data_IF_477560543774
#
_entry.id   IF_477560543774
#
_cell.length_a   1.000
_cell.length_b   1.000
_cell.length_c   1.000
_cell.angle_alpha   90.00
_cell.angle_beta   90.00
_cell.angle_gamma   90.00
#
_symmetry.space_group_name_H-M   'P 1'
#
loop_
_entity.id
_entity.type
_entity.pdbx_description
1 polymer ?
#
# COMPACT_ATOMS: atom_id res chain seq x y z
N UNK A 1 9.11 47.71 49.59
CA UNK A 1 10.31 46.49 50.49
C UNK A 1 10.68 46.26 49.04
N UNK A 2 12.22 46.08 48.44
CA UNK A 2 13.40 45.54 48.63
C UNK A 2 13.11 43.48 48.60
N UNK A 3 13.53 43.04 47.05
CA UNK A 3 14.78 43.19 46.72
C UNK A 3 15.11 43.27 45.24
N UNK A 4 15.82 43.89 44.84
CA UNK A 4 16.81 43.20 43.52
C UNK A 4 17.52 41.99 43.77
N UNK A 5 18.15 41.31 43.14
CA UNK A 5 19.50 40.26 42.53
C UNK A 5 19.20 39.13 41.89
N UNK A 6 20.00 38.62 40.96
CA UNK A 6 21.16 39.12 40.22
C UNK A 6 21.39 37.87 39.06
N UNK A 7 21.49 38.17 37.77
CA UNK A 7 22.64 37.74 36.65
C UNK A 7 23.23 36.38 36.73
N UNK A 8 23.52 35.39 35.77
CA UNK A 8 24.04 34.74 35.31
C UNK A 8 24.21 33.78 33.82
N UNK A 9 23.83 33.79 32.86
CA UNK A 9 25.22 34.12 31.98
C UNK A 9 25.47 32.41 32.09
N UNK A 10 25.67 31.20 31.00
CA UNK A 10 25.94 30.14 30.33
C UNK A 10 25.09 30.09 29.32
N UNK A 11 25.59 29.63 27.80
CA UNK A 11 27.15 30.08 27.05
C UNK A 11 26.72 28.59 26.97
N UNK A 12 25.73 28.00 25.66
CA UNK A 12 26.20 27.21 24.55
C UNK A 12 25.90 27.11 23.42
N UNK A 13 26.81 27.95 22.45
CA UNK A 13 27.25 27.63 21.19
C UNK A 13 26.41 27.20 19.98
N UNK A 14 25.90 28.15 19.34
CA UNK A 14 25.90 28.15 17.66
C UNK A 14 26.19 26.08 17.24
N UNK A 15 25.50 25.97 16.28
CA UNK A 15 25.76 25.04 15.18
C UNK A 15 24.65 25.61 14.47
N UNK A 16 25.48 26.88 13.23
CA UNK A 16 25.10 27.34 12.23
C UNK A 16 25.33 25.82 10.91
N UNK A 17 24.10 25.64 10.78
CA UNK A 17 24.01 24.57 9.40
C UNK A 17 23.13 26.01 8.43
N UNK A 18 24.05 26.56 8.07
CA UNK A 18 23.74 26.88 6.78
C UNK A 18 23.14 26.22 5.84
N UNK A 19 22.04 26.50 4.93
CA UNK A 19 21.63 25.89 3.78
C UNK A 19 23.08 26.33 2.50
N UNK A 20 22.99 25.27 2.24
CA UNK A 20 24.12 25.70 0.59
C UNK A 20 23.00 24.96 -0.35
N UNK A 21 22.54 26.08 -0.88
CA UNK A 21 22.22 26.08 -2.14
C UNK A 21 23.50 26.06 -2.80
N UNK A 22 23.26 25.16 -4.17
CA UNK A 22 24.49 24.95 -4.93
C UNK A 22 24.77 26.34 -5.44
N UNK A 23 26.22 26.18 -5.28
CA UNK A 23 27.02 27.38 -6.03
C UNK A 23 27.69 26.47 -7.58
N UNK A 24 27.54 27.16 -8.28
CA UNK A 24 28.38 27.16 -10.19
C UNK A 24 29.83 26.91 -9.58
N UNK A 25 30.29 26.00 -10.59
CA UNK A 25 31.73 25.47 -10.94
C UNK A 25 32.18 27.03 -11.61
N UNK A 26 32.77 27.72 -11.01
CA UNK A 26 33.14 28.96 -11.61
C UNK A 26 34.55 29.86 -11.00
N UNK A 27 34.73 29.48 -9.93
CA UNK A 27 35.32 30.65 -8.32
C UNK A 27 36.49 29.76 -8.12
N UNK A 28 36.78 29.07 -8.75
CA UNK A 28 38.09 28.15 -8.47
C UNK A 28 39.53 28.29 -9.83
N UNK A 29 38.96 29.43 -10.30
CA UNK A 29 40.38 29.46 -11.65
C UNK A 29 40.87 30.91 -11.68
N UNK A 30 40.55 31.90 -10.46
CA UNK A 30 41.57 32.90 -10.62
C UNK A 30 42.71 33.17 -9.39
N UNK A 31 42.73 32.00 -9.01
CA UNK A 31 43.87 32.10 -7.84
C UNK A 31 45.53 31.61 -8.58
N UNK A 32 45.39 31.50 -9.98
CA UNK A 32 46.84 31.31 -9.99
C UNK A 32 47.63 30.55 -10.01
N UNK A 33 47.38 29.58 -9.96
CA UNK A 33 47.50 27.56 -9.32
C UNK A 33 47.85 26.88 -10.93
N UNK A 34 48.90 27.13 -10.98
CA UNK A 34 48.91 25.78 -12.27
C UNK A 34 49.08 24.55 -11.98
N UNK A 35 48.45 23.44 -12.52
CA UNK A 35 48.42 22.05 -12.07
C UNK A 35 48.39 21.22 -13.39
N UNK A 36 49.93 21.69 -13.52
CA UNK A 36 51.12 20.82 -14.69
C UNK A 36 51.97 20.19 -14.02
N UNK A 37 51.44 18.96 -13.55
CA UNK A 37 53.04 17.53 -12.72
C UNK A 37 52.57 17.23 -11.42
N UNK A 38 51.45 16.67 -11.15
CA UNK A 38 51.28 15.79 -10.09
C UNK A 38 50.68 14.41 -10.40
N UNK A 39 51.15 13.51 -10.55
CA UNK A 39 51.06 12.12 -11.03
C UNK A 39 50.46 11.51 -9.51
N UNK A 40 49.17 11.38 -9.50
CA UNK A 40 48.36 10.61 -9.15
C UNK A 40 48.22 8.94 -8.73
N UNK A 41 49.08 8.21 -7.75
CA UNK A 41 49.10 6.86 -7.77
C UNK A 41 47.60 6.43 -8.35
N UNK A 42 48.07 5.43 -9.67
CA UNK A 42 46.77 4.68 -10.03
C UNK A 42 46.29 4.03 -8.30
N UNK A 43 45.14 3.99 -8.46
CA UNK A 43 44.34 3.09 -7.08
C UNK A 43 43.53 2.08 -7.93
N UNK A 44 44.08 1.22 -7.38
CA UNK A 44 44.17 -0.61 -7.99
C UNK A 44 42.57 -0.67 -7.52
N UNK A 45 41.93 -0.70 -8.86
CA UNK A 45 40.68 -1.19 -9.19
C UNK A 45 40.26 -2.22 -7.51
N UNK A 46 39.41 -1.19 -7.17
CA UNK A 46 38.76 -2.03 -5.75
C UNK A 46 38.17 -3.52 -6.20
N UNK A 47 38.34 -4.73 -6.20
CA UNK A 47 38.12 -6.02 -6.35
C UNK A 47 36.77 -5.90 -6.53
N UNK A 48 36.00 -6.50 -7.17
CA UNK A 48 34.38 -7.10 -7.04
C UNK A 48 33.79 -7.66 -6.48
N UNK A 49 33.71 -7.01 -4.87
CA UNK A 49 32.82 -7.52 -4.02
C UNK A 49 31.53 -7.45 -4.35
N UNK A 50 31.09 -8.34 -4.82
CA UNK A 50 30.19 -8.96 -5.27
C UNK A 50 29.01 -9.09 -4.31
N UNK A 51 28.47 -7.89 -3.63
CA UNK A 51 27.29 -7.54 -3.13
C UNK A 51 25.89 -8.06 -3.74
N UNK A 52 26.24 -9.78 -3.15
CA UNK A 52 25.16 -10.15 -3.05
C UNK A 52 23.85 -9.31 -3.00
N UNK A 53 23.45 -8.99 -4.14
CA UNK A 53 21.70 -8.31 -4.44
C UNK A 53 21.18 -9.49 -3.25
N UNK A 54 20.68 -8.81 -2.18
CA UNK A 54 19.68 -9.48 -1.20
C UNK A 54 18.31 -10.27 -2.17
N UNK A 55 18.07 -11.18 -1.79
CA UNK A 55 16.96 -11.96 -2.57
C UNK A 55 15.90 -11.18 -2.88
N UNK A 56 15.66 -10.88 -3.82
CA UNK A 56 14.30 -10.00 -4.36
C UNK A 56 13.01 -10.87 -3.92
N UNK A 57 12.61 -10.46 -2.82
CA UNK A 57 11.44 -10.99 -1.88
C UNK A 57 10.42 -10.52 -1.85
N UNK A 58 9.35 -11.07 -2.59
CA UNK A 58 8.09 -10.10 -2.89
C UNK A 58 7.55 -10.75 -1.65
N UNK A 59 7.41 -9.99 -0.77
CA UNK A 59 6.78 -10.61 0.57
C UNK A 59 4.98 -10.25 0.49
N UNK A 60 4.70 -9.61 -0.37
CA UNK A 60 3.45 -9.28 -0.63
C UNK A 60 2.43 -10.23 -1.73
N UNK A 61 3.25 -10.98 -2.33
CA UNK A 61 2.68 -12.37 -2.66
C UNK A 61 1.64 -12.67 -2.28
N UNK A 62 1.65 -12.70 -0.87
CA UNK A 62 0.18 -12.96 -0.13
C UNK A 62 -1.06 -12.56 -0.40
N UNK A 63 -0.89 -10.90 -0.54
CA UNK A 63 -2.19 -10.25 -0.66
C UNK A 63 -2.14 -10.69 -2.18
N UNK A 64 -1.76 -11.55 -3.05
CA UNK A 64 -2.10 -11.17 -4.81
C UNK A 64 -1.55 -10.47 -5.66
N UNK A 65 -1.22 -11.18 -7.13
CA UNK A 65 -0.86 -9.92 -8.12
C UNK A 65 -2.84 -9.81 -8.74
N UNK A 66 -2.79 -8.34 -8.48
CA UNK A 66 -4.38 -8.27 -8.65
C UNK A 66 -4.24 -7.89 -10.48
N UNK A 67 -5.24 -8.66 -10.82
CA UNK A 67 -5.24 -8.66 -12.57
C UNK A 67 -6.47 -8.05 -13.02
N UNK A 68 -6.44 -6.76 -13.50
CA UNK A 68 -7.13 -6.27 -13.97
C UNK A 68 -7.99 -6.79 -15.26
N UNK A 69 -9.19 -6.84 -15.57
CA UNK A 69 -10.44 -7.34 -16.17
C UNK A 69 -10.86 -6.32 -17.06
N UNK A 70 -10.77 -6.59 -18.41
CA UNK A 70 -11.48 -5.93 -19.39
C UNK A 70 -12.87 -6.81 -19.71
N UNK A 71 -13.83 -5.50 -18.93
CA UNK A 71 -15.31 -6.30 -19.60
C UNK A 71 -15.85 -6.14 -21.29
N UNK A 72 -16.56 -6.92 -21.44
CA UNK A 72 -17.48 -7.33 -22.42
C UNK A 72 -18.93 -6.79 -22.49
N UNK A 73 -19.36 -6.10 -23.01
CA UNK A 73 -20.91 -5.92 -23.32
C UNK A 73 -22.15 -7.11 -22.91
N UNK A 74 -22.42 -7.13 -22.10
CA UNK A 74 -23.49 -8.64 -21.82
C UNK A 74 -24.09 -9.24 -23.14
N UNK A 75 -24.37 -8.44 -23.85
CA UNK A 75 -25.26 -9.29 -24.91
C UNK A 75 -24.34 -9.71 -26.11
N UNK A 76 -23.17 -8.99 -26.21
CA UNK A 76 -21.99 -9.47 -27.03
C UNK A 76 -21.70 -11.03 -26.24
N UNK A 77 -21.10 -11.25 -24.93
CA UNK A 77 -21.20 -12.46 -24.34
C UNK A 77 -22.76 -13.68 -24.64
N UNK A 78 -23.95 -12.96 -24.45
CA UNK A 78 -24.75 -13.99 -24.31
C UNK A 78 -25.19 -14.54 -25.62
N UNK A 79 -24.45 -13.74 -27.03
CA UNK A 79 -24.69 -14.60 -28.32
C UNK A 79 -24.45 -16.54 -28.18
N UNK A 80 -23.93 -16.23 -27.19
CA UNK A 80 -23.11 -18.06 -27.03
C UNK A 80 -23.99 -18.66 -26.26
N UNK A 81 -24.48 -18.08 -25.25
CA UNK A 81 -25.32 -19.00 -23.92
C UNK A 81 -26.75 -18.34 -23.96
N UNK A 82 -28.38 -19.03 -24.18
CA UNK A 82 -29.28 -19.21 -24.15
C UNK A 82 -29.95 -19.69 -23.03
N UNK A 83 -30.41 -18.34 -22.03
CA UNK A 83 -31.06 -18.75 -21.08
C UNK A 83 -31.47 -17.92 -19.56
N UNK A 84 -32.50 -17.99 -19.15
CA UNK A 84 -32.81 -16.62 -17.83
C UNK A 84 -31.79 -16.65 -16.88
N UNK A 85 -31.57 -15.44 -16.86
CA UNK A 85 -30.20 -14.87 -15.79
C UNK A 85 -31.19 -14.78 -14.37
N UNK A 86 -30.71 -15.86 -13.32
CA UNK A 86 -31.20 -15.66 -12.04
C UNK A 86 -30.12 -14.46 -11.63
N UNK A 87 -30.54 -14.14 -10.60
CA UNK A 87 -29.39 -13.46 -9.66
C UNK A 87 -28.95 -13.95 -8.59
N UNK A 88 -27.86 -14.57 -8.81
CA UNK A 88 -27.13 -15.17 -7.69
C UNK A 88 -26.75 -14.08 -6.72
N UNK A 89 -26.57 -12.81 -6.73
CA UNK A 89 -26.27 -12.25 -5.69
C UNK A 89 -26.43 -10.81 -5.79
N UNK A 90 -27.15 -10.13 -5.15
CA UNK A 90 -27.26 -9.00 -5.26
C UNK A 90 -26.94 -7.83 -3.98
N UNK A 91 -25.69 -7.02 -4.25
CA UNK A 91 -24.81 -6.38 -3.33
C UNK A 91 -25.03 -4.93 -3.02
N UNK A 92 -25.33 -4.49 -2.31
CA UNK A 92 -25.47 -2.55 -1.79
C UNK A 92 -24.17 -2.28 -1.61
N UNK A 93 -23.39 -1.88 -2.76
CA UNK A 93 -22.31 -1.16 -2.69
C UNK A 93 -21.89 -0.47 -1.50
N UNK A 94 -23.32 0.64 -0.89
CA UNK A 94 -22.41 1.93 -0.12
C UNK A 94 -22.71 1.06 1.00
N UNK A 95 -22.87 -0.27 1.63
CA UNK A 95 -22.53 -0.89 2.68
C UNK A 95 -21.41 -1.49 2.82
N UNK A 96 -20.16 -1.94 1.56
CA UNK A 96 -19.65 -2.39 1.78
C UNK A 96 -18.53 -1.57 0.97
N UNK A 97 -18.69 -0.14 0.94
CA UNK A 97 -17.72 0.79 0.13
C UNK A 97 -16.57 1.38 1.63
N UNK A 98 -15.37 0.82 0.74
CA UNK A 98 -14.04 0.47 1.45
C UNK A 98 -13.89 0.13 2.86
N UNK A 99 -15.07 -1.05 3.37
CA UNK A 99 -15.32 -1.53 4.77
C UNK A 99 -13.80 -2.40 5.21
N UNK A 100 -13.06 -2.77 3.61
CA UNK A 100 -11.75 -3.84 3.86
C UNK A 100 -10.85 -3.03 4.36
N UNK A 101 -10.89 -1.52 4.58
CA UNK A 101 -10.21 -0.82 5.24
C UNK A 101 -10.45 -0.56 6.79
N UNK A 102 -10.99 -0.87 7.23
CA UNK A 102 -11.72 -1.26 8.50
C UNK A 102 -11.70 -2.51 8.82
N UNK A 103 -10.92 -3.64 8.78
CA UNK A 103 -10.75 -4.72 9.53
C UNK A 103 -10.77 -4.87 10.73
N UNK A 104 -10.62 -6.04 11.65
CA UNK A 104 -10.79 -6.29 13.03
C UNK A 104 -9.25 -6.34 13.64
N UNK A 105 -8.10 -6.04 12.71
CA UNK A 105 -7.19 -5.96 13.35
C UNK A 105 -7.02 -4.11 13.85
N UNK A 106 -6.66 -4.01 14.96
CA UNK A 106 -7.01 -2.82 15.65
C UNK A 106 -6.32 -2.16 16.18
N UNK A 107 -5.64 -1.72 17.04
CA UNK A 107 -5.20 -0.46 18.02
C UNK A 107 -5.72 0.60 18.40
N UNK A 108 -5.57 0.76 19.42
CA UNK A 108 -6.04 1.81 20.23
C UNK A 108 -5.21 3.26 20.29
N UNK A 109 -5.44 4.51 19.96
CA UNK A 109 -4.34 5.79 20.52
C UNK A 109 -4.29 5.81 22.26
N UNK A 110 -3.62 6.95 22.47
CA UNK A 110 -3.68 7.48 24.24
C UNK A 110 -5.31 8.08 24.29
N UNK A 111 -5.73 8.90 22.96
CA UNK A 111 -6.67 9.51 23.32
C UNK A 111 -8.31 8.72 22.78
N UNK A 112 -7.71 7.66 22.96
CA UNK A 112 -9.36 6.52 22.48
C UNK A 112 -9.02 6.47 21.25
N UNK A 113 -8.84 6.80 20.60
CA UNK A 113 -8.93 6.60 18.89
C UNK A 113 -8.95 5.10 18.49
N UNK A 114 -9.93 4.65 17.64
CA UNK A 114 -9.85 3.25 17.46
C UNK A 114 -8.94 3.29 16.01
N UNK A 115 -7.86 2.68 15.88
CA UNK A 115 -6.89 2.72 14.25
C UNK A 115 -7.11 1.16 13.97
N UNK A 116 -7.58 0.95 12.78
CA UNK A 116 -7.96 -0.22 11.89
C UNK A 116 -6.44 -0.15 11.07
N UNK A 117 -5.81 -1.64 10.83
CA UNK A 117 -4.97 -1.99 9.74
C UNK A 117 -5.22 -2.86 8.84
N UNK A 118 -5.45 -2.39 7.32
CA UNK A 118 -5.28 -3.39 6.46
C UNK A 118 -4.63 -2.76 5.33
N UNK A 119 -4.12 -3.79 4.77
CA UNK A 119 -3.37 -3.79 3.21
C UNK A 119 -4.06 -3.70 1.94
N UNK A 120 -3.22 -2.98 1.25
CA UNK A 120 -3.78 -2.64 -0.52
C UNK A 120 -2.89 -2.12 -1.22
N UNK A 121 -3.23 -2.33 -2.73
CA UNK A 121 -2.29 -1.67 -4.46
C UNK A 121 -2.94 -0.46 -4.48
N UNK A 122 -2.14 0.47 -4.92
CA UNK A 122 -1.94 1.31 -5.32
C UNK A 122 -2.16 0.96 -7.06
N UNK A 123 -2.75 1.75 -7.92
CA UNK A 123 -2.95 1.74 -9.26
C UNK A 123 -1.79 1.70 -10.22
N UNK A 124 -0.77 2.62 -9.58
CA UNK A 124 0.42 3.34 -10.23
C UNK A 124 1.58 2.90 -9.27
N UNK A 125 2.69 3.70 -9.77
CA UNK A 125 4.42 3.43 -9.20
C UNK A 125 4.60 4.38 -8.34
N UNK A 126 5.31 4.46 -7.48
CA UNK A 126 5.53 5.90 -6.54
C UNK A 126 6.46 7.58 -7.58
N UNK A 127 6.70 6.74 -9.14
CA UNK A 127 6.70 7.45 -9.68
C UNK A 127 6.08 8.49 -10.84
N UNK A 128 4.46 8.01 -10.36
CA UNK A 128 3.58 8.39 -11.07
C UNK A 128 3.13 7.50 -12.35
N UNK A 129 4.20 6.86 -12.68
CA UNK A 129 4.09 5.47 -13.81
C UNK A 129 3.30 4.01 -13.66
N UNK A 130 3.26 3.19 -14.65
CA UNK A 130 2.93 2.22 -14.42
C UNK A 130 4.17 1.08 -14.37
N UNK A 131 5.30 1.59 -14.69
CA UNK A 131 6.69 0.22 -15.00
C UNK A 131 7.22 0.19 -13.16
N UNK A 132 6.91 -0.71 -12.76
CA UNK A 132 7.07 -0.94 -11.06
C UNK A 132 6.90 -2.50 -10.92
N UNK A 133 7.32 -3.39 -10.06
CA UNK A 133 6.93 -4.54 -10.02
C UNK A 133 5.76 -3.95 -9.11
N UNK A 134 5.05 -5.57 -8.68
CA UNK A 134 3.53 -5.19 -8.02
C UNK A 134 3.89 -4.89 -6.37
N UNK A 135 4.39 -5.68 -5.66
CA UNK A 135 5.42 -4.83 -4.66
C UNK A 135 5.69 -3.44 -4.19
N UNK A 136 6.19 -3.08 -4.88
CA UNK A 136 6.32 -1.23 -4.94
C UNK A 136 4.90 -0.50 -4.87
N UNK A 137 4.01 -1.15 -5.10
CA UNK A 137 2.80 -0.57 -5.34
C UNK A 137 2.05 -0.78 -3.88
N UNK A 138 2.41 -1.72 -3.15
CA UNK A 138 1.48 -2.13 -1.81
C UNK A 138 1.47 -1.12 -0.97
N UNK A 139 0.64 -1.01 -0.10
CA UNK A 139 0.62 -0.08 1.19
C UNK A 139 -0.10 -0.83 2.30
N UNK A 140 0.63 -0.71 3.62
CA UNK A 140 -0.50 -0.68 5.10
C UNK A 140 -1.00 0.73 4.91
N UNK A 141 -2.49 0.41 5.51
CA UNK A 141 -3.14 1.75 5.66
C UNK A 141 -3.79 1.69 6.99
N UNK A 142 -3.21 2.46 7.57
CA UNK A 142 -4.06 2.65 8.95
C UNK A 142 -5.15 3.52 8.92
N UNK A 143 -6.52 3.36 9.00
CA UNK A 143 -7.30 4.02 9.36
C UNK A 143 -8.41 4.36 10.62
N UNK A 144 -8.33 5.67 11.19
CA UNK A 144 -9.22 5.57 12.23
C UNK A 144 -10.51 5.90 12.02
N UNK A 145 -11.08 5.28 13.21
CA UNK A 145 -12.92 5.40 13.20
C UNK A 145 -13.75 6.18 12.55
N UNK A 146 -12.74 8.03 12.89
CA UNK A 146 -12.96 8.79 12.31
C UNK A 146 -13.31 8.65 10.89
N UNK A 147 -12.47 8.07 10.20
CA UNK A 147 -11.99 7.62 8.44
C UNK A 147 -11.07 8.63 8.10
N UNK A 148 -10.14 9.00 8.51
CA UNK A 148 -8.71 9.07 8.50
C UNK A 148 -7.82 7.77 8.28
N UNK A 149 -7.45 7.97 6.97
CA UNK A 149 -6.41 7.40 6.44
C UNK A 149 -4.66 7.90 6.16
N UNK A 150 -4.44 7.03 6.70
CA UNK A 150 -2.68 6.73 6.71
C UNK A 150 -1.92 6.02 5.92
N UNK A 151 -1.24 6.06 5.00
CA UNK A 151 -0.61 5.34 4.05
C UNK A 151 1.05 5.09 4.30
N UNK A 152 1.51 3.82 4.58
CA UNK A 152 2.60 3.45 4.84
C UNK A 152 2.81 2.54 3.25
N UNK A 153 4.15 2.82 2.32
CA UNK A 153 4.41 2.24 2.02
C UNK A 153 5.32 0.86 2.13
N UNK A 154 5.29 -0.24 2.12
CA UNK A 154 5.90 -1.65 2.53
C UNK A 154 6.84 -1.54 1.58
N UNK A 155 7.59 -1.23 0.88
CA UNK A 155 9.21 -1.13 0.64
C UNK A 155 9.36 0.06 1.82
N UNK A 156 8.96 0.64 2.18
CA UNK A 156 9.76 1.97 3.35
C UNK A 156 9.82 0.99 4.81
N UNK A 157 9.15 -0.35 5.12
CA UNK A 157 9.20 -1.00 6.04
C UNK A 157 9.65 -2.22 6.12
N UNK A 158 9.80 -2.59 5.24
CA UNK A 158 10.68 -4.20 4.78
C UNK A 158 12.09 -3.91 5.34
N UNK A 159 12.69 -4.88 6.26
CA UNK A 159 13.96 -4.49 6.50
C UNK A 159 14.83 -6.16 6.06
N UNK A 160 15.43 -6.24 4.58
CA UNK A 160 16.22 -6.90 3.71
C UNK A 160 17.27 -7.54 4.50
N UNK A 161 18.33 -6.48 4.79
CA UNK A 161 19.53 -6.55 5.56
C UNK A 161 19.78 -6.20 6.79
N UNK A 162 20.92 -6.88 7.37
CA UNK A 162 21.04 -6.83 9.10
C UNK A 162 21.04 -5.39 9.50
N UNK A 163 21.39 -4.66 8.69
CA UNK A 163 21.57 -3.08 9.24
C UNK A 163 20.76 -2.18 8.06
N UNK A 164 19.06 -2.56 7.34
CA UNK A 164 18.81 -1.76 6.76
C UNK A 164 17.38 -0.95 7.75
N UNK A 165 17.31 0.11 7.92
CA UNK A 165 16.77 0.79 9.27
C UNK A 165 15.01 1.39 8.28
N UNK A 166 14.14 -0.22 7.89
CA UNK A 166 13.23 -0.14 7.19
C UNK A 166 12.23 0.14 8.32
N UNK A 167 11.57 1.69 8.65
CA UNK A 167 10.77 1.83 9.23
C UNK A 167 9.85 3.29 9.11
N UNK A 168 8.75 3.30 8.93
CA UNK A 168 7.96 4.46 9.04
C UNK A 168 6.65 4.75 10.17
N UNK A 169 7.25 6.01 10.99
CA UNK A 169 6.54 6.79 11.39
C UNK A 169 5.30 7.75 11.05
N UNK A 170 4.29 7.43 11.77
CA UNK A 170 3.11 8.01 11.51
C UNK A 170 2.43 8.77 12.35
N UNK A 171 2.01 9.68 12.47
CA UNK A 171 1.53 11.18 13.55
C UNK A 171 -0.36 10.69 13.83
N UNK A 172 -0.86 10.29 14.69
CA UNK A 172 -2.22 10.14 14.93
C UNK A 172 -2.26 10.81 16.38
N UNK A 173 -3.93 11.61 16.12
CA UNK A 173 -3.88 12.14 17.56
C UNK A 173 -2.49 12.94 17.72
N UNK A 174 -1.70 13.35 17.62
CA UNK A 174 -0.22 14.23 17.86
C UNK A 174 0.52 13.35 18.32
N UNK A 175 0.33 11.88 18.38
CA UNK A 175 1.21 10.62 18.97
C UNK A 175 1.80 9.75 18.09
N UNK A 176 2.84 9.67 18.09
CA UNK A 176 4.00 9.13 16.88
C UNK A 176 3.56 7.39 17.17
N UNK A 177 4.06 7.21 15.76
CA UNK A 177 3.42 5.65 16.02
C UNK A 177 4.56 4.74 14.64
N UNK A 178 5.48 3.74 14.98
CA UNK A 178 6.21 3.54 14.54
C UNK A 178 6.00 2.09 14.00
N UNK A 179 5.99 1.81 12.60
CA UNK A 179 5.27 1.07 11.89
C UNK A 179 6.48 0.22 11.27
N UNK A 180 7.23 -1.44 11.83
CA UNK A 180 7.69 -1.90 11.19
C UNK A 180 7.61 -3.40 10.41
N UNK A 181 8.22 -4.07 9.19
CA UNK A 181 8.19 -5.20 9.13
C UNK A 181 9.07 -6.26 9.79
N UNK A 182 8.90 -7.23 10.13
CA UNK A 182 10.12 -8.12 10.23
C UNK A 182 9.86 -8.97 9.26
N UNK A 183 10.30 -9.03 8.49
CA UNK A 183 10.56 -9.77 7.09
C UNK A 183 10.96 -11.33 7.38
N UNK A 184 10.66 -12.28 6.72
CA UNK A 184 10.73 -13.71 6.82
C UNK A 184 10.77 -14.00 5.58
N UNK A 185 12.08 -14.29 4.84
CA UNK A 185 12.50 -14.73 3.74
C UNK A 185 11.56 -15.91 3.03
N UNK A 186 12.13 -17.37 4.16
CA UNK A 186 11.41 -17.94 4.23
C UNK A 186 10.14 -18.45 4.12
N UNK A 187 9.40 -17.57 4.60
CA UNK A 187 8.05 -17.94 4.81
C UNK A 187 7.18 -16.53 4.48
N UNK A 188 7.46 -15.98 3.72
CA UNK A 188 6.69 -14.38 3.25
C UNK A 188 5.58 -13.61 4.62
N UNK A 189 4.47 -14.95 4.51
CA UNK A 189 3.13 -15.00 5.00
C UNK A 189 3.31 -14.94 6.22
N UNK A 190 4.49 -15.07 6.86
CA UNK A 190 4.57 -15.15 8.34
C UNK A 190 5.48 -14.16 8.66
N UNK A 191 5.72 -13.06 8.05
CA UNK A 191 6.16 -11.90 8.43
C UNK A 191 5.56 -11.29 9.01
N UNK A 192 6.12 -10.06 9.97
CA UNK A 192 5.39 -10.16 11.38
C UNK A 192 5.20 -8.43 11.21
N UNK A 193 3.96 -7.76 11.34
CA UNK A 193 4.11 -6.34 11.26
C UNK A 193 4.36 -6.23 12.87
N UNK A 194 5.20 -5.18 13.11
CA UNK A 194 4.86 -4.55 14.54
C UNK A 194 4.66 -2.78 14.39
N UNK A 195 3.65 -2.35 15.35
CA UNK A 195 3.37 -0.86 15.30
C UNK A 195 3.28 -0.74 17.15
N UNK A 196 4.58 0.44 17.06
CA UNK A 196 5.03 0.65 18.05
C UNK A 196 4.44 2.23 18.55
N UNK A 197 3.93 2.29 19.75
CA UNK A 197 3.47 3.67 20.28
C UNK A 197 3.99 4.37 21.25
N UNK A 198 3.33 5.55 22.14
CA UNK A 198 4.69 6.00 23.12
C UNK A 198 4.69 4.68 24.46
N UNK A 199 3.36 4.26 25.06
CA UNK A 199 3.29 3.52 25.51
C UNK A 199 3.88 1.72 25.48
N UNK A 200 4.72 1.55 24.21
CA UNK A 200 5.41 0.57 23.72
C UNK A 200 4.28 -0.11 22.33
N UNK A 201 4.37 -1.38 22.51
CA UNK A 201 3.86 -2.39 21.04
C UNK A 201 2.39 -2.03 21.37
N UNK A 202 1.92 -1.20 20.71
CA UNK A 202 0.68 -1.19 20.32
C UNK A 202 -0.39 -2.56 19.39
N UNK A 203 0.61 -2.68 18.15
CA UNK A 203 0.05 -3.83 17.33
C UNK A 203 0.98 -4.75 17.28
N UNK A 204 0.54 -6.39 17.38
CA UNK A 204 1.35 -6.96 16.62
C UNK A 204 0.34 -7.83 15.64
N UNK A 205 0.92 -8.40 14.61
CA UNK A 205 0.11 -8.81 13.08
C UNK A 205 0.71 -10.00 12.58
N UNK A 206 0.43 -10.71 12.00
CA UNK A 206 1.25 -11.17 10.58
C UNK A 206 0.67 -10.67 9.25
N UNK A 207 1.45 -10.75 8.09
CA UNK A 207 0.67 -10.05 7.08
C UNK A 207 -0.18 -10.79 6.54
N UNK A 208 -0.18 -12.20 6.80
CA UNK A 208 -1.18 -13.09 6.55
C UNK A 208 -2.76 -12.89 7.27
N UNK A 209 -2.51 -12.34 8.99
CA UNK A 209 -3.35 -11.84 9.48
C UNK A 209 -4.14 -10.97 8.80
N UNK A 210 -3.60 -10.26 8.51
CA UNK A 210 -4.08 -8.29 7.84
C UNK A 210 -4.84 -8.56 6.39
N UNK A 211 -3.89 -9.84 5.93
CA UNK A 211 -5.07 -10.32 4.41
C UNK A 211 -5.88 -10.87 4.87
N UNK A 212 -6.11 -11.77 5.64
CA UNK A 212 -7.27 -12.94 5.78
C UNK A 212 -8.07 -11.32 6.35
N UNK A 213 -8.00 -10.93 7.46
CA UNK A 213 -8.82 -9.54 8.03
C UNK A 213 -9.36 -8.83 7.10
N UNK A 214 -8.96 -8.55 5.87
CA UNK A 214 -9.00 -7.98 4.71
C UNK A 214 -9.92 -8.61 4.33
N UNK A 215 -9.41 -9.83 3.75
CA UNK A 215 -11.10 -10.50 2.62
C UNK A 215 -12.02 -10.55 3.62
N UNK A 216 -12.09 -10.97 4.45
CA UNK A 216 -13.07 -11.26 5.58
C UNK A 216 -13.94 -10.17 5.73
N UNK A 217 -13.77 -9.11 5.37
CA UNK A 217 -14.76 -7.89 5.46
C UNK A 217 -15.69 -7.82 4.07
N UNK A 218 -15.12 -8.57 3.23
CA UNK A 218 -16.17 -8.78 2.19
C UNK A 218 -17.39 -9.53 1.94
N UNK A 219 -17.77 -9.29 0.97
CA UNK A 219 -19.43 -9.64 1.00
C UNK A 219 -19.31 -11.25 0.64
N UNK A 220 -19.79 -12.82 1.13
CA UNK A 220 -19.52 -13.74 0.20
C UNK A 220 -20.34 -13.84 -1.13
N UNK A 221 -19.80 -14.22 -2.36
CA UNK A 221 -20.05 -14.90 -3.44
C UNK A 221 -19.91 -15.66 -3.74
N UNK A 222 -21.22 -16.90 -4.24
CA UNK A 222 -20.95 -18.00 -4.64
C UNK A 222 -21.03 -18.22 -6.13
N UNK A 223 -19.86 -18.25 -6.36
CA UNK A 223 -19.87 -18.71 -8.06
C UNK A 223 -19.84 -20.23 -8.34
N UNK A 224 -18.45 -20.78 -9.73
CA UNK A 224 -17.94 -21.85 -9.25
C UNK A 224 -17.21 -22.10 -8.26
N UNK A 225 -16.77 -21.09 -7.62
CA UNK A 225 -16.08 -21.10 -6.41
C UNK A 225 -16.35 -20.05 -5.15
N UNK A 226 -16.12 -19.75 -3.79
CA UNK A 226 -16.55 -18.82 -3.32
C UNK A 226 -15.43 -18.12 -3.50
N UNK A 227 -16.38 -16.64 -3.36
CA UNK A 227 -15.20 -15.41 -3.79
C UNK A 227 -15.65 -14.05 -2.70
N UNK A 228 -14.69 -13.71 -2.05
CA UNK A 228 -15.04 -12.51 -1.27
C UNK A 228 -14.85 -11.07 -2.34
N UNK A 229 -16.45 -10.47 -1.97
CA UNK A 229 -16.65 -9.28 -2.83
C UNK A 229 -16.30 -8.21 -1.65
N UNK A 230 -15.39 -7.40 -2.15
CA UNK A 230 -15.06 -5.75 -1.71
C UNK A 230 -15.11 -4.79 -2.52
N UNK A 231 -15.76 -3.51 -2.45
CA UNK A 231 -15.83 -2.72 -3.44
C UNK A 231 -15.33 -1.18 -2.29
N UNK A 232 -14.49 -0.62 -3.29
CA UNK A 232 -13.73 0.66 -2.76
C UNK A 232 -13.52 1.75 -3.73
N UNK A 233 -12.58 2.45 -3.37
CA UNK A 233 -11.81 3.74 -4.15
C UNK A 233 -10.34 2.96 -4.78
N UNK A 234 -9.82 3.30 -5.84
CA UNK A 234 -8.46 3.33 -5.91
C UNK A 234 -7.75 4.18 -5.37
N UNK A 235 -6.93 3.77 -5.17
CA UNK A 235 -5.53 4.10 -4.81
C UNK A 235 -4.37 4.87 -5.68
N UNK A 236 -3.94 5.82 -5.62
CA UNK A 236 -2.89 6.17 -6.11
C UNK A 236 -1.46 6.82 -4.99
N UNK A 237 -0.67 7.28 -6.01
CA UNK A 237 0.19 7.09 -5.61
C UNK A 237 1.48 8.84 -5.93
N UNK A 238 1.74 9.20 -5.06
CA UNK A 238 2.22 10.95 -6.23
C UNK A 238 3.02 11.42 -5.17
N UNK A 239 4.02 12.26 -5.41
CA UNK A 239 5.59 12.97 -4.70
C UNK A 239 5.03 12.74 -3.08
N UNK A 240 3.39 13.61 -3.09
CA UNK A 240 2.94 13.99 -0.98
C UNK A 240 3.04 12.44 -0.75
N UNK A 241 2.79 11.34 -1.09
CA UNK A 241 2.61 10.07 -0.59
C UNK A 241 0.86 9.37 -1.53
N UNK A 242 0.41 8.59 -0.91
CA UNK A 242 -0.97 7.89 -1.39
C UNK A 242 -1.91 8.59 -1.19
N UNK A 243 -3.24 8.44 -1.56
CA UNK A 243 -4.36 9.53 -1.68
C UNK A 243 -5.60 8.37 -2.54
N UNK A 244 -6.98 8.24 -2.68
CA UNK A 244 -7.87 7.58 -3.12
C UNK A 244 -7.86 8.60 -3.99
N UNK A 245 -8.27 8.16 -5.07
CA UNK A 245 -8.91 8.89 -6.31
C UNK A 245 -11.04 8.55 -6.24
N UNK A 246 -11.57 9.36 -7.08
CA UNK A 246 -12.96 9.16 -7.29
C UNK A 246 -13.21 7.31 -8.40
N UNK A 247 -12.64 7.38 -9.07
CA UNK A 247 -12.50 5.67 -9.43
C UNK A 247 -12.69 4.08 -8.17
N UNK A 248 -13.78 3.97 -8.90
CA UNK A 248 -14.22 2.95 -7.81
C UNK A 248 -13.85 1.70 -8.23
N UNK A 249 -13.51 0.49 -7.71
CA UNK A 249 -13.15 -0.61 -8.03
C UNK A 249 -13.77 -2.03 -7.15
N UNK A 250 -14.35 -2.83 -8.16
CA UNK A 250 -14.81 -4.05 -7.21
C UNK A 250 -13.77 -4.97 -7.46
N UNK A 251 -13.54 -5.76 -6.15
CA UNK A 251 -12.41 -6.56 -6.16
C UNK A 251 -13.16 -8.09 -5.60
N UNK A 252 -12.65 -9.14 -6.43
CA UNK A 252 -12.93 -10.26 -6.40
C UNK A 252 -11.80 -11.26 -5.80
N UNK A 253 -11.88 -11.95 -4.26
CA UNK A 253 -10.71 -12.11 -4.01
C UNK A 253 -11.01 -14.18 -3.87
N UNK A 254 -10.61 -15.09 -4.38
CA UNK A 254 -11.09 -16.52 -3.93
C UNK A 254 -11.05 -16.33 -2.55
N UNK A 255 -11.62 -17.54 -2.08
CA UNK A 255 -11.81 -17.54 -0.92
C UNK A 255 -12.20 -18.86 -0.20
N UNK A 256 -11.36 -19.62 0.50
CA UNK A 256 -10.57 -19.23 1.43
C UNK A 256 -8.98 -18.43 0.22
N UNK A 257 -8.44 -17.42 1.30
CA UNK A 257 -7.07 -17.34 0.61
C UNK A 257 -6.34 -18.50 0.78
N UNK A 258 -5.91 -19.42 -0.47
CA UNK A 258 -5.10 -20.68 -0.58
C UNK A 258 -3.73 -19.65 -1.58
N UNK A 259 -2.42 -19.22 -0.58
CA UNK A 259 -1.46 -19.20 -1.37
C UNK A 259 -1.63 -17.58 -2.05
N UNK A 260 -0.73 -17.07 -2.97
CA UNK A 260 -0.51 -16.58 -3.96
C UNK A 260 -1.33 -16.37 -5.02
N UNK A 261 -2.72 -16.49 -4.55
CA UNK A 261 -4.21 -16.49 -5.25
C UNK A 261 -4.27 -14.77 -6.05
N UNK A 262 -4.24 -14.68 -7.32
CA UNK A 262 -5.09 -13.69 -8.02
C UNK A 262 -5.78 -13.68 -7.40
N UNK A 263 -5.95 -11.98 -7.03
CA UNK A 263 -7.51 -11.17 -6.94
C UNK A 263 -7.97 -10.59 -7.95
N UNK A 264 -8.91 -10.23 -8.07
CA UNK A 264 -9.40 -9.92 -9.77
C UNK A 264 -10.12 -8.28 -9.02
N UNK A 265 -9.80 -7.41 -9.87
CA UNK A 265 -9.64 -6.35 -10.12
C UNK A 265 -10.99 -5.60 -11.25
N UNK A 266 -11.85 -5.17 -10.96
CA UNK A 266 -12.91 -5.04 -11.91
C UNK A 266 -13.06 -3.01 -11.99
N UNK A 267 -12.76 -2.30 -12.64
CA UNK A 267 -13.40 -0.84 -13.11
C UNK A 267 -14.52 -1.28 -12.79
N UNK A 268 -15.46 -0.01 -11.69
CA UNK A 268 -16.82 -0.19 -11.64
C UNK A 268 -17.46 0.53 -12.84
N UNK A 269 -17.08 1.54 -13.44
CA UNK A 269 -17.35 2.22 -14.69
C UNK A 269 -17.78 1.29 -15.87
N UNK A 270 -16.79 -0.15 -15.97
CA UNK A 270 -17.10 -1.36 -16.58
C UNK A 270 -18.30 -1.91 -16.63
N UNK A 271 -19.09 -1.93 -15.18
CA UNK A 271 -20.02 -2.70 -15.07
C UNK A 271 -21.40 -1.65 -15.25
N UNK A 272 -21.51 -1.81 -16.82
CA UNK A 272 -22.91 -1.22 -16.50
C UNK A 272 -24.70 -1.94 -16.28
N UNK A 273 -25.11 -0.62 -16.32
CA UNK A 273 -26.70 -1.18 -16.14
C UNK A 273 -27.05 -2.59 -16.97
N UNK A 274 -27.07 -2.24 -18.58
CA UNK A 274 -26.99 -3.06 -19.68
C UNK A 274 -26.66 -4.52 -19.44
N UNK A 275 -25.22 -4.47 -18.55
CA UNK A 275 -24.45 -5.75 -18.05
C UNK A 275 -23.38 -5.74 -18.42
N UNK A 276 -22.36 -5.76 -17.81
CA UNK A 276 -21.16 -6.47 -18.38
C UNK A 276 -20.46 -8.35 -18.24
N UNK A 277 -19.96 -8.89 -18.87
CA UNK A 277 -19.39 -10.39 -18.71
C UNK A 277 -17.72 -9.67 -18.71
N UNK A 278 -16.86 -10.74 -17.81
CA UNK A 278 -15.63 -11.05 -17.72
C UNK A 278 -15.41 -12.36 -18.33
N UNK A 279 -14.98 -12.67 -19.51
CA UNK A 279 -14.32 -14.03 -19.58
C UNK A 279 -13.62 -14.49 -19.76
N UNK A 280 -12.90 -13.76 -19.04
CA UNK A 280 -11.18 -13.91 -18.57
C UNK A 280 -11.07 -14.37 -17.08
N UNK A 281 -12.32 -13.86 -16.20
CA UNK A 281 -12.26 -14.01 -14.82
C UNK A 281 -13.12 -15.44 -14.87
N UNK A 282 -14.33 -15.38 -15.08
CA UNK A 282 -15.25 -16.56 -15.04
C UNK A 282 -16.33 -16.64 -15.86
N UNK A 283 -16.37 -17.54 -16.58
CA UNK A 283 -17.28 -17.72 -17.81
C UNK A 283 -19.18 -18.32 -17.24
N UNK A 284 -19.92 -18.07 -18.18
CA UNK A 284 -21.24 -17.92 -17.26
C UNK A 284 -21.71 -16.95 -16.49
N UNK A 285 -21.03 -15.71 -15.95
CA UNK A 285 -21.13 -15.13 -14.90
C UNK A 285 -21.36 -13.77 -15.73
N UNK A 286 -22.37 -12.91 -15.56
CA UNK A 286 -22.70 -11.25 -15.52
C UNK A 286 -22.64 -10.74 -14.62
N UNK A 287 -22.35 -8.97 -14.55
CA UNK A 287 -22.52 -8.19 -13.55
C UNK A 287 -23.25 -7.00 -14.23
N UNK A 288 -24.09 -7.05 -13.21
CA UNK A 288 -24.74 -5.43 -13.55
C UNK A 288 -24.34 -4.37 -12.61
N UNK A 289 -24.50 -2.86 -12.65
CA UNK A 289 -24.80 -2.06 -11.61
C UNK A 289 -25.40 -1.01 -11.67
N UNK A 290 -26.55 -0.57 -10.87
CA UNK A 290 -27.76 0.06 -10.96
C UNK A 290 -28.08 0.39 -9.66
N UNK A 291 -28.24 1.76 -9.21
CA UNK A 291 -28.53 2.17 -8.39
C UNK A 291 -28.05 1.91 -7.35
N UNK A 292 -26.72 1.82 -7.46
CA UNK A 292 -25.84 1.46 -6.35
C UNK A 292 -25.70 -0.05 -5.64
N UNK A 293 -26.68 -0.59 -6.78
CA UNK A 293 -26.68 -2.43 -6.96
C UNK A 293 -25.74 -3.19 -7.24
N UNK A 294 -24.60 -4.19 -6.90
CA UNK A 294 -23.88 -4.94 -7.85
C UNK A 294 -24.71 -6.11 -7.84
N UNK A 295 -25.75 -6.25 -9.04
CA UNK A 295 -26.06 -7.91 -9.45
C UNK A 295 -25.01 -8.62 -10.28
N UNK A 296 -24.94 -10.21 -9.63
CA UNK A 296 -24.45 -10.89 -10.20
C UNK A 296 -25.32 -12.22 -10.54
N UNK A 297 -25.10 -12.33 -11.78
CA UNK A 297 -26.33 -13.15 -12.71
C UNK A 297 -25.52 -14.57 -13.04
N UNK A 298 -26.12 -15.76 -13.12
CA UNK A 298 -25.35 -16.77 -14.71
C UNK A 298 -26.13 -16.04 -15.73
N UNK A 299 -25.53 -16.52 -17.15
CA UNK A 299 -25.38 -16.88 -18.14
C UNK A 299 -25.90 -17.90 -18.39
#
# INVERSE_FOLDING_TARGET
MKNLTKVAAAGLLSLNFASYASAESGVLNDAGFSLEGVEVPAVAAAADSGAGQAPDVDLFRYFGYGQELKAVELEQANKSFKGVADVIVSVDLASIKNAYLKPNITFTTGAGTKVHVSGTKAANCPNGGNSCADKEKFFLVLTTDKGQSFFVRAMEIVNAGIFASGSKTVTIDNERYVVKVLAKISAPENSKLEIKGPRGVALTATLKQIGDAVAAKGVSVQLSKTYKLAYGNEIVQGPQGARFTEKMLVLMIPFPVVDASTYYIFDASDIKPAGAAFPSFEKGYGFKLQNGKLDVYRI
#
